data_IF_320703254143
#
_entry.id   IF_320703254143
#
_cell.length_a   1.000
_cell.length_b   1.000
_cell.length_c   1.000
_cell.angle_alpha   90.00
_cell.angle_beta   90.00
_cell.angle_gamma   90.00
#
_symmetry.space_group_name_H-M   'P 1'
#
loop_
_entity.id
_entity.type
_entity.pdbx_description
1 polymer ?
#
# COMPACT_ATOMS: atom_id res chain seq x y z
N UNK A 1 -38.59 -1.31 23.81
CA UNK A 1 -40.03 -1.12 22.88
C UNK A 1 -40.27 -2.38 21.51
N UNK A 2 -40.61 -3.06 22.00
CA UNK A 2 -41.50 -4.49 20.69
C UNK A 2 -41.68 -3.55 20.30
N UNK A 3 -42.12 -3.78 18.71
CA UNK A 3 -43.26 -3.63 17.60
C UNK A 3 -43.67 -4.99 17.32
N UNK A 4 -44.17 -5.23 17.57
CA UNK A 4 -45.33 -6.65 16.51
C UNK A 4 -46.97 -6.28 16.27
N UNK A 5 -46.95 -6.77 15.28
CA UNK A 5 -48.50 -6.98 14.80
C UNK A 5 -48.99 -5.83 13.83
N UNK A 6 -49.79 -5.97 12.78
CA UNK A 6 -50.59 -5.73 12.36
C UNK A 6 -50.80 -6.67 11.18
N UNK A 7 -51.88 -7.50 11.30
CA UNK A 7 -52.43 -8.66 9.97
C UNK A 7 -54.36 -8.18 9.62
N UNK A 8 -54.17 -8.55 8.57
CA UNK A 8 -55.21 -9.06 7.90
C UNK A 8 -55.04 -9.20 6.53
N UNK A 9 -55.31 -10.49 5.61
CA UNK A 9 -56.31 -11.17 5.14
C UNK A 9 -57.19 -10.69 4.48
N UNK A 10 -57.56 -11.41 3.00
CA UNK A 10 -57.73 -12.69 2.53
C UNK A 10 -58.30 -12.13 0.97
N UNK A 11 -58.17 -13.14 -0.21
CA UNK A 11 -58.20 -14.74 -0.18
C UNK A 11 -57.24 -14.57 -1.34
N UNK A 12 -57.17 -15.93 -1.68
CA UNK A 12 -56.13 -17.32 -2.54
C UNK A 12 -57.62 -17.76 -3.53
N UNK A 13 -56.98 -17.71 -5.03
CA UNK A 13 -57.91 -18.37 -5.65
C UNK A 13 -56.63 -19.18 -6.50
N UNK A 14 -57.39 -20.22 -6.83
CA UNK A 14 -56.70 -21.80 -7.45
C UNK A 14 -57.07 -22.46 -8.28
N UNK A 15 -55.78 -22.50 -9.40
CA UNK A 15 -55.80 -23.23 -10.80
C UNK A 15 -56.39 -22.70 -11.56
N UNK A 16 -55.66 -23.02 -13.00
CA UNK A 16 -55.51 -24.27 -13.87
C UNK A 16 -54.34 -23.96 -14.88
N UNK A 17 -53.61 -25.12 -15.17
CA UNK A 17 -52.60 -25.72 -16.32
C UNK A 17 -53.11 -24.91 -17.22
N UNK A 18 -52.23 -24.62 -18.67
CA UNK A 18 -51.87 -24.68 -20.11
C UNK A 18 -50.84 -24.73 -20.27
N UNK A 19 -50.46 -25.59 -20.45
CA UNK A 19 -48.95 -25.90 -21.51
C UNK A 19 -49.37 -25.71 -22.86
N UNK A 20 -48.19 -24.65 -23.73
CA UNK A 20 -47.98 -24.85 -24.84
C UNK A 20 -46.55 -24.73 -25.37
N UNK A 21 -46.04 -25.72 -26.11
CA UNK A 21 -45.26 -25.86 -26.92
C UNK A 21 -44.89 -24.86 -27.54
N UNK A 22 -43.61 -24.42 -27.84
CA UNK A 22 -43.56 -23.05 -28.83
C UNK A 22 -41.85 -23.74 -29.01
N UNK A 23 -41.23 -24.25 -29.87
CA UNK A 23 -40.28 -24.22 -30.36
C UNK A 23 -39.74 -22.95 -31.04
N UNK A 24 -39.18 -22.17 -30.77
CA UNK A 24 -38.58 -21.36 -31.49
C UNK A 24 -36.87 -21.47 -32.11
N UNK A 25 -36.58 -21.78 -32.65
CA UNK A 25 -34.96 -22.22 -33.44
C UNK A 25 -34.72 -20.66 -34.39
N UNK A 26 -33.84 -20.21 -33.27
CA UNK A 26 -33.35 -19.20 -34.60
C UNK A 26 -31.57 -19.67 -34.78
N UNK A 27 -31.74 -19.75 -36.31
CA UNK A 27 -30.65 -20.38 -37.14
C UNK A 27 -30.62 -19.37 -38.32
N UNK A 28 -29.38 -18.55 -38.13
CA UNK A 28 -29.20 -17.67 -39.08
C UNK A 28 -27.71 -17.21 -39.33
N UNK A 29 -27.36 -17.69 -40.31
CA UNK A 29 -25.68 -17.40 -41.01
C UNK A 29 -24.73 -17.13 -39.73
N UNK A 30 -23.80 -18.09 -40.43
CA UNK A 30 -22.40 -17.80 -40.13
C UNK A 30 -21.92 -17.32 -41.57
N UNK A 31 -21.72 -16.17 -41.57
CA UNK A 31 -20.85 -15.21 -42.24
C UNK A 31 -19.36 -15.69 -42.26
N UNK A 32 -18.78 -16.10 -43.11
CA UNK A 32 -17.65 -16.42 -43.78
C UNK A 32 -16.89 -14.64 -43.80
N UNK A 33 -15.41 -14.29 -43.30
CA UNK A 33 -14.64 -13.63 -43.75
C UNK A 33 -13.25 -14.15 -43.60
N UNK A 34 -13.02 -14.88 -44.58
CA UNK A 34 -11.29 -14.97 -45.03
C UNK A 34 -10.14 -14.26 -44.34
N UNK A 35 -9.43 -14.94 -44.28
CA UNK A 35 -8.00 -15.01 -43.89
C UNK A 35 -7.56 -14.54 -45.28
N UNK A 36 -6.29 -13.45 -45.51
CA UNK A 36 -4.94 -13.73 -46.33
C UNK A 36 -4.04 -14.06 -45.39
N UNK A 37 -2.78 -15.27 -46.47
CA UNK A 37 -1.49 -15.42 -46.14
C UNK A 37 -1.15 -14.53 -46.24
N UNK A 38 0.01 -14.31 -45.66
CA UNK A 38 1.46 -13.75 -45.74
C UNK A 38 1.71 -13.88 -47.55
N UNK A 39 2.78 -13.32 -47.65
CA UNK A 39 3.26 -13.47 -48.87
C UNK A 39 4.81 -12.52 -48.56
N UNK A 40 5.85 -12.75 -48.13
CA UNK A 40 7.02 -12.31 -48.19
C UNK A 40 7.95 -11.45 -48.85
N UNK A 41 8.22 -10.12 -49.05
CA UNK A 41 8.85 -9.58 -49.71
C UNK A 41 10.40 -8.96 -48.80
N UNK A 42 11.59 -9.65 -49.62
CA UNK A 42 12.92 -9.18 -49.08
C UNK A 42 13.77 -8.03 -49.79
N UNK A 43 14.24 -7.59 -49.09
CA UNK A 43 15.53 -6.63 -49.61
C UNK A 43 15.86 -5.45 -48.85
N UNK A 44 16.96 -4.68 -48.27
CA UNK A 44 18.39 -5.09 -48.01
C UNK A 44 18.92 -4.24 -46.62
N UNK A 45 19.66 -4.62 -45.73
CA UNK A 45 20.30 -4.26 -44.75
C UNK A 45 20.57 -2.54 -44.91
N UNK A 46 20.02 -1.79 -43.77
CA UNK A 46 21.14 -1.08 -43.00
C UNK A 46 21.85 -1.06 -41.94
N UNK A 47 22.59 -1.49 -41.58
CA UNK A 47 23.42 -0.92 -39.84
C UNK A 47 23.86 -0.06 -39.12
N UNK A 48 22.69 0.58 -38.70
CA UNK A 48 23.06 1.68 -37.94
C UNK A 48 23.61 1.19 -37.17
N UNK A 49 24.80 1.22 -36.83
CA UNK A 49 25.03 0.96 -35.03
C UNK A 49 24.55 1.92 -34.33
N UNK A 50 23.83 1.62 -32.73
CA UNK A 50 22.85 2.30 -31.96
C UNK A 50 24.33 2.65 -31.23
N UNK A 51 24.39 3.76 -31.04
CA UNK A 51 25.07 4.88 -30.37
C UNK A 51 24.63 4.51 -28.64
N UNK A 52 25.86 4.67 -27.97
CA UNK A 52 25.80 4.64 -26.68
C UNK A 52 24.59 4.75 -26.07
N UNK A 53 24.30 4.58 -25.11
CA UNK A 53 23.31 4.47 -24.09
C UNK A 53 23.33 6.23 -23.54
N UNK A 54 22.40 7.24 -24.02
CA UNK A 54 22.10 8.41 -23.58
C UNK A 54 21.42 8.22 -22.51
N UNK A 55 21.97 8.08 -21.22
CA UNK A 55 20.96 8.00 -20.08
C UNK A 55 20.32 9.51 -20.20
N UNK A 56 19.42 9.93 -20.87
CA UNK A 56 18.64 11.03 -20.93
C UNK A 56 18.30 11.28 -19.43
N UNK A 57 18.70 11.44 -18.54
CA UNK A 57 18.11 12.65 -17.12
C UNK A 57 17.43 13.17 -17.78
N UNK A 58 15.91 12.90 -17.54
CA UNK A 58 14.82 13.49 -17.79
C UNK A 58 14.57 14.29 -16.54
N UNK A 59 14.59 15.70 -16.62
CA UNK A 59 14.12 16.27 -15.38
C UNK A 59 13.18 16.14 -14.09
N UNK A 60 12.46 16.91 -13.61
CA UNK A 60 11.40 17.13 -12.68
C UNK A 60 10.44 17.34 -13.48
N UNK A 61 9.50 16.79 -13.84
CA UNK A 61 8.53 16.68 -14.43
C UNK A 61 7.06 17.14 -13.58
N UNK A 62 5.96 18.06 -14.42
CA UNK A 62 4.78 18.66 -14.17
C UNK A 62 3.67 18.55 -14.82
N UNK A 63 2.88 17.31 -14.26
CA UNK A 63 1.99 16.62 -14.63
C UNK A 63 0.79 16.86 -14.38
N UNK A 64 -0.19 16.51 -15.08
CA UNK A 64 -1.76 17.10 -15.44
C UNK A 64 -2.69 15.60 -14.89
N UNK A 65 -2.88 16.30 -13.55
CA UNK A 65 -3.84 14.67 -13.27
C UNK A 65 -5.35 15.29 -12.57
N UNK A 66 -6.34 15.27 -13.78
CA UNK A 66 -7.19 16.09 -13.67
C UNK A 66 -7.59 17.09 -13.96
N UNK A 67 -6.50 17.73 -14.26
CA UNK A 67 -7.11 19.61 -14.32
C UNK A 67 -6.23 20.51 -13.45
N UNK A 68 -4.93 19.31 -12.26
CA UNK A 68 -4.58 20.05 -11.71
C UNK A 68 -3.19 19.46 -11.80
N UNK A 69 -2.46 20.39 -11.94
CA UNK A 69 -0.78 21.06 -11.95
C UNK A 69 0.16 19.97 -11.29
N UNK A 70 0.44 19.09 -11.00
CA UNK A 70 1.53 18.62 -9.67
C UNK A 70 2.80 18.55 -10.06
N UNK A 71 3.76 18.46 -9.42
CA UNK A 71 5.19 18.30 -9.70
C UNK A 71 5.71 16.76 -9.38
N UNK A 72 6.08 15.85 -9.76
CA UNK A 72 6.48 14.12 -9.41
C UNK A 72 7.99 14.49 -10.19
N UNK A 73 8.79 13.58 -8.89
CA UNK A 73 9.72 13.16 -8.76
C UNK A 73 10.19 11.30 -9.42
N UNK A 74 10.87 11.17 -10.34
CA UNK A 74 10.71 10.14 -11.10
C UNK A 74 12.43 9.00 -10.55
N UNK A 75 12.60 8.07 -10.91
CA UNK A 75 13.42 7.78 -10.24
C UNK A 75 15.27 8.30 -11.21
N UNK A 76 14.86 8.64 -12.16
CA UNK A 76 15.76 8.92 -13.44
C UNK A 76 16.30 10.79 -12.76
N UNK A 77 15.45 11.41 -11.74
CA UNK A 77 15.81 12.49 -11.68
C UNK A 77 17.13 12.31 -10.45
N UNK A 78 17.52 10.84 -10.19
CA UNK A 78 18.51 10.90 -9.01
C UNK A 78 19.09 9.43 -9.32
N UNK A 79 19.79 9.28 -10.28
CA UNK A 79 20.54 7.92 -10.44
C UNK A 79 21.24 7.29 -9.72
N UNK A 80 21.59 6.41 -9.36
CA UNK A 80 22.60 5.95 -8.15
C UNK A 80 23.88 6.48 -8.08
N UNK A 81 24.31 6.85 -9.52
CA UNK A 81 25.81 7.52 -9.14
C UNK A 81 25.87 8.70 -8.78
N UNK A 82 24.62 10.02 -9.04
CA UNK A 82 24.12 10.95 -8.07
C UNK A 82 23.75 10.79 -6.83
N UNK A 83 23.21 9.72 -6.59
CA UNK A 83 22.76 9.40 -5.28
C UNK A 83 23.69 8.77 -4.42
N UNK A 84 24.82 8.55 -4.95
CA UNK A 84 25.97 7.96 -3.97
C UNK A 84 26.98 9.55 -4.11
N UNK A 85 26.62 10.35 -4.77
CA UNK A 85 27.74 11.77 -4.99
C UNK A 85 27.16 12.33 -3.60
N UNK A 86 25.84 12.47 -3.68
CA UNK A 86 25.18 13.23 -2.65
C UNK A 86 25.46 13.46 -1.39
N UNK A 87 25.05 11.25 -0.89
CA UNK A 87 24.73 11.29 0.41
C UNK A 87 26.42 10.66 0.73
N UNK A 88 27.49 10.78 -0.13
CA UNK A 88 28.95 10.16 0.28
C UNK A 88 29.53 10.66 1.53
N UNK A 89 29.01 11.53 2.24
CA UNK A 89 29.31 12.13 3.43
C UNK A 89 28.67 11.54 4.81
N UNK A 90 27.44 10.80 4.14
CA UNK A 90 26.02 10.99 5.49
C UNK A 90 26.42 9.34 5.49
N UNK A 91 25.85 8.97 6.86
CA UNK A 91 25.33 7.97 7.28
C UNK A 91 24.19 7.57 7.44
N UNK A 92 23.41 6.84 6.81
CA UNK A 92 21.67 6.35 7.47
C UNK A 92 21.41 5.86 8.16
N UNK A 93 21.14 5.87 9.53
CA UNK A 93 20.71 5.80 10.72
C UNK A 93 19.34 4.96 10.67
N UNK A 94 19.38 3.83 10.04
CA UNK A 94 17.68 3.32 10.36
C UNK A 94 17.98 2.66 11.45
N UNK A 95 16.27 3.31 12.65
CA UNK A 95 16.48 2.82 13.80
C UNK A 95 14.73 1.80 13.38
N UNK A 96 15.36 0.77 14.15
CA UNK A 96 13.87 -0.02 13.74
C UNK A 96 14.13 -1.08 12.43
N UNK A 97 14.04 -2.13 13.13
CA UNK A 97 14.00 -3.06 11.48
C UNK A 97 12.83 -4.25 11.43
N UNK A 98 11.67 -3.28 11.27
CA UNK A 98 10.29 -3.93 11.07
C UNK A 98 10.10 -3.99 9.63
N UNK A 99 8.90 -3.98 9.09
CA UNK A 99 8.51 -3.98 7.30
C UNK A 99 9.34 -2.62 6.92
N UNK A 100 8.99 -1.58 7.28
CA UNK A 100 9.60 -0.35 6.48
C UNK A 100 11.23 -0.39 6.77
N UNK A 101 11.66 -0.75 8.02
CA UNK A 101 12.97 -0.79 8.49
C UNK A 101 14.02 -1.78 7.47
N UNK A 102 13.32 -2.73 7.31
CA UNK A 102 13.94 -3.88 6.12
C UNK A 102 13.64 -3.71 4.67
N UNK A 103 12.94 -2.90 4.36
CA UNK A 103 13.22 -2.57 2.69
C UNK A 103 13.53 -1.67 2.89
N UNK A 104 13.91 -0.50 2.98
CA UNK A 104 14.51 0.80 3.20
C UNK A 104 15.38 0.59 3.65
N UNK A 105 16.26 0.36 4.32
CA UNK A 105 17.58 -0.35 4.77
C UNK A 105 18.14 -1.02 3.52
N UNK A 106 17.39 -2.10 3.14
CA UNK A 106 18.06 -3.13 2.19
C UNK A 106 18.01 -2.36 0.61
N UNK A 107 17.19 -1.65 0.00
CA UNK A 107 17.15 -0.48 -1.14
C UNK A 107 17.99 0.05 -1.06
N UNK A 108 18.31 1.06 0.23
CA UNK A 108 19.33 1.60 0.24
C UNK A 108 20.77 1.38 -0.05
N UNK A 109 21.41 0.38 0.85
CA UNK A 109 22.75 -0.14 0.72
C UNK A 109 22.61 -0.86 -0.58
N UNK A 110 21.59 -1.80 -1.17
CA UNK A 110 21.96 -1.66 -2.54
C UNK A 110 22.02 -0.63 -3.92
N UNK A 111 21.97 0.15 -3.41
CA UNK A 111 21.97 1.61 -4.04
C UNK A 111 23.40 2.27 -3.87
N UNK A 112 24.39 1.04 -2.68
CA UNK A 112 25.33 1.85 -2.27
C UNK A 112 25.41 2.70 -1.74
N UNK A 113 24.33 2.80 -0.90
CA UNK A 113 24.74 4.29 0.68
C UNK A 113 25.48 3.36 1.78
N UNK A 114 25.75 4.23 2.30
CA UNK A 114 26.62 4.06 3.95
C UNK A 114 25.24 3.97 4.88
N UNK A 115 25.08 2.76 5.30
CA UNK A 115 23.46 2.39 5.67
C UNK A 115 23.62 1.29 6.83
N UNK A 116 23.22 1.90 8.13
CA UNK A 116 23.55 1.22 9.29
C UNK A 116 22.24 1.08 10.32
N UNK A 117 22.30 0.13 10.59
CA UNK A 117 20.91 -0.60 11.07
C UNK A 117 21.31 -0.57 13.09
N UNK A 118 20.06 0.44 13.65
CA UNK A 118 20.33 0.68 14.96
C UNK A 118 18.88 -0.33 15.05
N UNK A 119 19.21 -1.67 15.96
CA UNK A 119 17.91 -2.15 17.04
C UNK A 119 18.69 -2.66 17.96
N UNK A 120 17.70 -3.30 18.63
CA UNK A 120 18.06 -3.98 20.15
C UNK A 120 18.26 -5.11 20.42
N UNK A 121 20.28 -5.29 21.02
CA UNK A 121 20.85 -6.18 20.45
C UNK A 121 20.47 -7.87 20.91
N UNK A 122 20.42 -8.60 20.56
CA UNK A 122 20.14 -10.36 20.69
C UNK A 122 18.38 -10.37 20.08
N UNK A 123 17.79 -9.38 19.89
CA UNK A 123 16.29 -9.48 19.81
C UNK A 123 15.96 -10.13 18.47
N UNK A 124 14.52 -10.67 18.16
CA UNK A 124 13.92 -11.02 16.73
C UNK A 124 14.54 -9.88 15.82
N UNK A 125 14.30 -8.83 15.94
CA UNK A 125 14.69 -8.18 14.72
C UNK A 125 16.43 -8.06 14.49
N UNK A 126 17.15 -7.91 15.68
CA UNK A 126 18.98 -8.08 15.36
C UNK A 126 19.01 -9.34 14.64
N UNK A 127 18.42 -10.55 14.94
CA UNK A 127 18.66 -11.75 14.32
C UNK A 127 18.24 -11.60 12.83
N UNK A 128 17.10 -10.76 11.98
CA UNK A 128 16.31 -11.17 11.34
C UNK A 128 17.63 -9.89 10.42
N UNK A 129 17.98 -8.72 10.85
CA UNK A 129 19.00 -8.34 10.21
C UNK A 129 20.54 -8.71 9.95
N UNK A 130 20.61 -9.49 10.60
CA UNK A 130 22.13 -10.86 10.71
C UNK A 130 21.61 -11.24 9.50
N UNK A 131 20.70 -12.29 9.75
CA UNK A 131 20.14 -12.96 8.49
C UNK A 131 20.60 -12.46 6.88
N UNK A 132 20.05 -11.34 7.29
CA UNK A 132 19.64 -10.27 5.55
C UNK A 132 21.18 -9.85 5.37
N UNK A 133 22.42 -9.82 6.33
CA UNK A 133 23.56 -9.77 6.16
C UNK A 133 24.02 -8.14 6.74
N UNK A 134 23.58 -7.75 7.52
CA UNK A 134 24.28 -6.54 8.80
C UNK A 134 25.17 -7.25 9.40
N UNK A 135 26.22 -6.47 9.49
CA UNK A 135 27.01 -7.05 10.30
C UNK A 135 27.28 -6.63 12.00
N UNK A 136 27.29 -7.02 12.73
CA UNK A 136 27.45 -6.93 14.29
C UNK A 136 28.42 -6.04 14.56
N UNK A 137 28.40 -5.19 15.49
CA UNK A 137 30.25 -3.89 15.36
C UNK A 137 29.86 -3.34 14.55
N UNK A 138 29.29 -3.30 12.58
CA UNK A 138 30.26 -2.94 11.87
C UNK A 138 28.95 -2.02 11.02
N UNK A 139 27.73 -2.83 10.65
CA UNK A 139 26.52 -1.88 10.51
C UNK A 139 25.27 -2.47 10.70
N UNK A 140 25.30 -3.59 11.79
CA UNK A 140 24.45 -3.86 13.15
C UNK A 140 24.39 -3.53 13.79
N UNK A 141 24.26 -2.21 14.58
CA UNK A 141 24.46 -1.71 15.84
C UNK A 141 23.16 -1.98 17.05
N UNK A 142 23.90 -1.47 18.29
CA UNK A 142 23.19 -0.85 19.26
C UNK A 142 22.05 0.31 18.79
N UNK A 143 21.03 0.75 19.23
CA UNK A 143 20.32 1.71 19.01
C UNK A 143 21.13 3.18 19.33
N UNK A 144 21.56 3.42 20.39
CA UNK A 144 21.97 4.52 20.64
C UNK A 144 23.63 4.87 19.65
N UNK A 145 24.23 3.77 19.37
CA UNK A 145 26.06 3.78 18.68
C UNK A 145 24.63 4.03 17.22
N UNK A 146 23.68 3.60 16.57
CA UNK A 146 23.39 3.98 15.39
C UNK A 146 23.23 5.90 15.75
N UNK A 147 22.70 5.62 16.54
CA UNK A 147 22.31 7.00 16.76
C UNK A 147 22.97 8.25 16.41
N UNK A 148 24.63 7.80 17.36
CA UNK A 148 25.63 8.54 16.94
C UNK A 148 26.07 9.02 16.05
N UNK A 149 26.16 7.73 15.18
CA UNK A 149 26.98 7.51 13.89
C UNK A 149 26.25 8.53 13.06
N UNK A 150 24.93 8.03 12.82
CA UNK A 150 23.74 8.81 12.02
C UNK A 150 23.68 10.28 11.51
N UNK A 151 24.33 10.88 10.30
CA UNK A 151 24.10 12.07 9.94
C UNK A 151 22.72 12.15 9.73
N UNK A 152 21.95 11.18 8.71
CA UNK A 152 20.47 10.94 8.48
C UNK A 152 19.93 9.75 9.66
N UNK A 153 19.18 10.18 10.36
CA UNK A 153 18.46 9.72 11.70
C UNK A 153 16.75 9.17 11.12
N UNK A 154 17.33 8.14 10.45
CA UNK A 154 15.55 7.14 9.63
C UNK A 154 14.67 6.96 10.95
N UNK A 155 14.04 7.23 11.46
CA UNK A 155 12.93 6.94 13.15
C UNK A 155 11.69 5.69 12.24
N UNK A 156 12.26 4.53 11.93
CA UNK A 156 11.55 3.63 11.40
C UNK A 156 10.56 2.47 12.64
N UNK A 157 10.89 2.65 13.70
CA UNK A 157 10.00 2.40 14.48
C UNK A 157 8.43 2.34 14.52
N UNK A 158 7.72 1.44 15.27
CA UNK A 158 6.41 2.13 15.16
C UNK A 158 5.94 3.06 16.20
N UNK A 159 4.86 3.58 15.84
CA UNK A 159 4.47 5.17 16.36
C UNK A 159 4.42 4.96 17.79
N UNK A 160 4.11 4.10 18.60
CA UNK A 160 3.84 3.68 19.65
C UNK A 160 5.30 3.58 20.26
N UNK A 161 6.04 3.23 19.95
CA UNK A 161 7.62 2.61 20.40
C UNK A 161 8.53 4.58 19.87
N UNK A 162 8.12 4.76 19.17
CA UNK A 162 8.99 6.08 18.53
C UNK A 162 7.93 7.08 20.39
N UNK A 163 6.99 7.07 20.25
CA UNK A 163 6.49 8.16 21.61
C UNK A 163 7.50 7.77 22.41
N UNK A 164 7.56 6.58 22.87
CA UNK A 164 8.16 5.27 24.47
C UNK A 164 9.46 5.70 24.30
N UNK A 165 10.26 5.88 23.30
CA UNK A 165 11.76 5.70 22.88
C UNK A 165 12.53 7.42 22.70
N UNK A 166 11.43 8.75 22.52
CA UNK A 166 11.75 9.62 22.03
C UNK A 166 12.73 10.56 23.28
N UNK A 167 12.95 10.13 24.55
CA UNK A 167 13.80 10.71 25.23
C UNK A 167 15.15 10.43 25.41
N UNK A 168 14.98 8.98 25.14
CA UNK A 168 16.11 8.34 24.56
C UNK A 168 16.90 9.08 23.26
N UNK A 169 16.05 8.63 22.67
CA UNK A 169 16.62 9.33 20.74
C UNK A 169 16.81 10.81 20.67
N UNK A 170 15.87 11.40 21.38
CA UNK A 170 16.06 12.91 21.34
C UNK A 170 17.44 13.97 21.36
N UNK A 171 18.36 13.40 22.93
CA UNK A 171 19.47 13.59 22.80
C UNK A 171 20.50 13.58 21.90
N UNK A 172 20.51 12.67 20.84
CA UNK A 172 21.30 12.56 19.74
C UNK A 172 20.70 12.98 18.34
N UNK A 173 19.87 13.85 18.59
CA UNK A 173 19.34 14.67 16.97
C UNK A 173 19.83 15.99 17.59
N UNK A 174 20.89 15.73 16.68
CA UNK A 174 21.79 17.56 16.88
C UNK A 174 22.10 17.99 15.93
N UNK A 175 22.33 19.40 15.93
CA UNK A 175 22.35 20.43 14.97
C UNK A 175 23.31 19.72 14.01
N UNK A 176 22.66 19.85 12.61
CA UNK A 176 23.24 19.39 11.07
C UNK A 176 22.95 17.93 10.96
N UNK A 177 22.41 17.20 11.70
CA UNK A 177 21.93 15.90 11.84
C UNK A 177 20.41 16.31 10.87
N UNK A 178 19.89 15.33 10.05
CA UNK A 178 18.33 14.69 9.60
C UNK A 178 17.76 14.08 10.43
N UNK A 179 16.17 14.24 10.63
CA UNK A 179 15.43 13.52 11.38
C UNK A 179 14.29 13.22 10.19
N UNK A 180 14.54 11.53 9.77
CA UNK A 180 13.39 10.93 8.70
C UNK A 180 12.51 10.15 9.01
N UNK A 181 11.45 10.47 8.75
CA UNK A 181 9.96 9.20 8.95
C UNK A 181 9.17 8.94 8.15
N UNK A 182 9.16 7.87 8.07
CA UNK A 182 7.94 7.49 7.01
C UNK A 182 6.21 7.33 6.91
N UNK A 183 6.32 8.14 8.04
CA UNK A 183 4.88 8.28 8.70
C UNK A 183 4.70 9.53 9.50
N UNK A 184 4.20 10.59 9.13
CA UNK A 184 4.04 11.76 10.15
C UNK A 184 3.62 11.57 11.14
N UNK A 185 2.40 10.14 11.95
CA UNK A 185 2.10 10.37 13.06
C UNK A 185 2.37 10.84 13.98
N UNK A 186 4.05 10.29 14.63
CA UNK A 186 4.58 11.15 15.87
C UNK A 186 4.43 12.72 16.12
N UNK A 187 4.92 13.42 14.63
CA UNK A 187 4.89 14.66 14.51
C UNK A 187 3.41 15.67 14.42
N UNK A 188 2.55 15.12 13.96
CA UNK A 188 1.47 15.57 13.76
C UNK A 188 0.64 15.65 14.67
N UNK A 189 0.80 14.26 15.52
CA UNK A 189 -0.14 14.37 16.71
C UNK A 189 0.54 14.45 18.59
N UNK A 190 1.74 15.49 18.02
CA UNK A 190 2.60 15.67 19.41
C UNK A 190 2.02 15.86 20.21
N UNK A 191 1.07 16.17 20.40
CA UNK A 191 0.57 16.50 21.88
C UNK A 191 0.12 15.14 22.71
N UNK A 192 -0.01 14.10 21.84
CA UNK A 192 -0.19 12.90 22.52
C UNK A 192 0.95 11.84 22.36
N UNK A 193 1.43 12.20 21.84
CA UNK A 193 2.60 10.96 21.82
C UNK A 193 3.58 12.01 22.29
N UNK A 194 4.32 13.09 22.31
CA UNK A 194 5.53 13.80 23.47
C UNK A 194 6.28 13.94 22.12
N UNK A 195 6.24 13.92 20.63
CA UNK A 195 7.79 13.58 19.81
C UNK A 195 7.54 15.08 19.40
N UNK A 196 8.57 15.69 20.02
CA UNK A 196 8.74 17.41 19.70
C UNK A 196 9.66 17.66 19.20
N UNK A 197 10.45 17.26 17.45
CA UNK A 197 11.34 17.31 17.30
C UNK A 197 12.75 18.76 17.62
N UNK A 198 13.88 18.67 17.57
CA UNK A 198 14.96 19.58 18.11
C UNK A 198 14.79 21.17 16.43
N UNK A 199 14.69 22.17 17.04
CA UNK A 199 14.11 23.37 16.50
C UNK A 199 15.36 23.42 15.16
N UNK A 200 16.78 22.84 15.25
CA UNK A 200 17.77 23.06 13.89
C UNK A 200 18.36 22.08 14.02
N UNK A 201 17.43 21.37 13.20
CA UNK A 201 17.81 20.03 12.07
C UNK A 201 16.47 19.77 11.32
N UNK A 202 17.22 19.45 10.58
CA UNK A 202 16.29 19.31 9.15
C UNK A 202 15.23 17.92 9.82
N UNK A 203 13.83 18.27 9.55
CA UNK A 203 12.71 16.88 9.39
C UNK A 203 11.99 17.13 8.59
N UNK A 204 12.04 15.88 7.95
CA UNK A 204 11.62 15.11 6.55
C UNK A 204 10.82 14.25 6.57
N UNK A 205 10.18 13.90 5.60
CA UNK A 205 9.12 12.74 5.32
C UNK A 205 9.08 12.04 4.10
N UNK A 206 9.80 10.73 4.04
CA UNK A 206 9.27 9.90 2.46
C UNK A 206 8.29 8.63 3.22
N UNK A 207 7.07 8.88 2.94
CA UNK A 207 6.29 7.62 3.08
C UNK A 207 5.99 6.66 1.57
N UNK A 208 6.81 5.89 1.33
CA UNK A 208 6.48 4.65 0.33
C UNK A 208 4.86 4.00 0.91
N UNK A 209 3.92 4.02 -0.40
CA UNK A 209 3.00 3.64 -0.85
C UNK A 209 2.32 2.28 -0.78
N UNK A 210 3.06 1.47 0.50
CA UNK A 210 2.65 0.32 0.80
C UNK A 210 3.84 -0.40 2.02
N UNK A 211 3.62 -1.76 1.85
CA UNK A 211 4.38 -2.68 3.21
C UNK A 211 5.59 -2.23 2.84
N UNK A 212 6.45 -2.33 3.88
CA UNK A 212 7.96 -2.96 3.75
C UNK A 212 8.09 -4.17 2.91
N UNK A 213 7.48 -4.95 3.24
CA UNK A 213 7.80 -6.30 2.26
C UNK A 213 8.03 -5.72 0.86
N UNK A 214 6.45 -5.06 0.23
CA UNK A 214 6.15 -5.11 -1.07
C UNK A 214 7.25 -3.64 -1.66
N UNK A 215 7.86 -2.84 -1.08
CA UNK A 215 8.83 -1.89 -0.83
C UNK A 215 10.24 -2.61 -1.68
N UNK A 216 10.47 -3.78 -0.97
CA UNK A 216 11.58 -4.32 -1.28
C UNK A 216 11.53 -5.34 -2.21
N UNK A 217 9.89 -6.06 -2.28
CA UNK A 217 10.19 -7.63 -3.65
C UNK A 217 9.90 -6.21 -4.98
N UNK A 218 8.86 -5.38 -4.96
CA UNK A 218 9.06 -4.47 -6.00
C UNK A 218 10.62 -4.13 -6.47
N UNK A 219 11.34 -3.45 -5.53
CA UNK A 219 12.57 -2.67 -5.85
C UNK A 219 13.56 -3.56 -6.45
N UNK A 220 13.16 -4.75 -6.17
CA UNK A 220 14.09 -6.44 -6.64
C UNK A 220 13.83 -6.46 -8.11
N UNK A 221 12.22 -6.50 -8.34
CA UNK A 221 11.91 -6.33 -9.50
C UNK A 221 12.12 -5.33 -10.48
N UNK A 222 13.20 -4.63 -10.00
CA UNK A 222 13.08 -3.24 -11.32
C UNK A 222 12.13 -2.48 -11.00
N UNK A 223 11.05 -2.88 -10.61
CA UNK A 223 9.79 -1.95 -10.35
C UNK A 223 9.60 -0.80 -8.80
N UNK A 224 8.95 -0.14 -8.26
CA UNK A 224 8.64 0.52 -7.27
C UNK A 224 7.15 0.71 -6.88
N UNK A 225 7.08 1.00 -5.31
CA UNK A 225 5.66 1.34 -5.06
C UNK A 225 6.22 2.98 -5.14
N UNK A 226 5.21 3.45 -5.21
CA UNK A 226 5.33 5.25 -5.34
C UNK A 226 4.75 5.80 -3.94
N UNK A 227 5.89 6.83 -3.82
CA UNK A 227 5.62 7.68 -2.45
C UNK A 227 5.04 8.86 -2.43
N UNK A 228 5.15 9.40 -1.10
CA UNK A 228 4.80 10.78 -1.12
C UNK A 228 6.32 11.52 0.11
N UNK A 229 6.59 12.52 0.07
CA UNK A 229 7.38 13.32 0.13
C UNK A 229 6.89 14.59 1.42
N UNK A 230 7.50 15.03 2.18
CA UNK A 230 6.56 16.27 2.61
C UNK A 230 8.82 16.74 3.78
N UNK A 231 8.54 18.20 3.95
CA UNK A 231 9.40 18.72 4.96
C UNK A 231 8.27 19.68 5.99
N UNK A 232 8.75 19.19 7.32
CA UNK A 232 8.09 19.63 8.48
C UNK A 232 9.17 20.97 8.98
N UNK A 233 10.49 20.56 8.65
CA UNK A 233 11.32 21.88 8.90
C UNK A 233 12.44 21.88 8.33
N UNK A 234 13.32 22.93 7.30
CA UNK A 234 13.87 23.13 6.52
C UNK A 234 14.77 24.20 7.11
N UNK A 235 15.84 23.78 7.95
CA UNK A 235 16.99 24.55 8.43
C UNK A 235 17.91 25.31 7.49
N UNK A 236 18.62 23.87 6.70
CA UNK A 236 19.29 23.66 5.65
C UNK A 236 18.94 24.74 4.69
N UNK A 237 17.87 24.70 4.05
CA UNK A 237 17.67 25.00 2.71
C UNK A 237 17.30 23.88 1.47
N UNK A 238 17.73 23.11 2.04
CA UNK A 238 17.95 21.71 1.28
C UNK A 238 17.40 20.31 1.71
N UNK A 239 16.36 20.66 3.06
CA UNK A 239 15.10 20.08 3.21
C UNK A 239 15.00 18.67 2.23
N UNK A 240 13.65 19.59 1.34
CA UNK A 240 13.06 19.03 0.22
C UNK A 240 14.03 18.18 -0.57
N UNK A 241 15.38 19.03 -1.19
CA UNK A 241 16.18 17.92 -2.67
C UNK A 241 16.51 16.75 -1.54
N UNK A 242 16.44 16.77 0.10
CA UNK A 242 16.95 15.69 0.37
C UNK A 242 15.97 14.34 0.29
N UNK A 243 14.85 14.99 0.84
CA UNK A 243 13.19 14.21 0.86
C UNK A 243 13.60 12.83 -0.27
N UNK A 244 13.68 14.05 -1.47
CA UNK A 244 13.50 13.85 -2.92
C UNK A 244 14.36 12.43 -3.10
N UNK A 245 15.64 12.63 -2.63
CA UNK A 245 16.86 12.12 -2.92
C UNK A 245 16.74 10.97 -2.54
N UNK A 246 16.34 10.91 -0.96
CA UNK A 246 16.08 9.49 -0.18
C UNK A 246 14.94 8.86 -0.20
N UNK A 247 13.75 9.67 -0.69
CA UNK A 247 12.71 8.44 -1.32
C UNK A 247 13.15 7.87 -2.66
N UNK A 248 14.09 8.33 -3.81
CA UNK A 248 14.64 7.49 -4.93
C UNK A 248 15.41 6.20 -4.11
N UNK A 249 16.31 6.96 -3.05
CA UNK A 249 17.13 5.42 -2.42
C UNK A 249 16.67 4.23 -1.96
N UNK A 250 15.18 4.97 -1.41
CA UNK A 250 14.38 3.87 -0.64
C UNK A 250 13.58 3.06 -1.04
N UNK A 251 13.68 3.11 -2.98
CA UNK A 251 13.45 2.40 -3.88
C UNK A 251 11.83 2.95 -4.51
N UNK A 252 11.25 4.18 -4.12
CA UNK A 252 10.25 4.61 -4.49
C UNK A 252 10.13 4.84 -6.19
N UNK A 253 9.26 4.35 -7.42
CA UNK A 253 8.98 4.24 -8.15
C UNK A 253 8.74 5.76 -8.96
N UNK A 254 7.89 6.91 -8.49
CA UNK A 254 7.79 7.94 -8.00
C UNK A 254 7.34 8.69 -7.12
N UNK A 255 7.36 9.97 -6.83
CA UNK A 255 7.31 10.73 -5.74
C UNK A 255 6.05 12.05 -5.97
N UNK A 256 5.57 12.36 -4.84
CA UNK A 256 4.76 13.35 -5.03
C UNK A 256 4.78 14.01 -3.95
N UNK A 257 4.21 15.27 -3.80
CA UNK A 257 4.68 16.53 -2.69
C UNK A 257 3.18 16.14 -2.00
N UNK A 258 3.50 16.23 -0.80
CA UNK A 258 2.35 16.58 0.61
C UNK A 258 2.64 17.49 1.77
N UNK A 259 2.08 17.47 2.93
CA UNK A 259 2.24 17.62 4.18
C UNK A 259 2.47 16.81 5.10
N UNK A 260 2.96 16.66 6.29
CA UNK A 260 2.87 16.03 7.67
C UNK A 260 1.49 15.65 7.78
N UNK A 261 0.82 16.61 7.52
CA UNK A 261 -0.78 16.05 8.47
C UNK A 261 -1.79 15.90 7.15
N UNK A 262 -1.72 16.39 5.88
CA UNK A 262 -2.10 15.14 4.93
C UNK A 262 -1.83 14.37 4.21
N UNK A 263 -0.46 13.66 4.82
CA UNK A 263 -0.06 12.21 4.65
C UNK A 263 -0.24 12.01 5.92
N UNK A 264 -0.44 11.85 6.76
CA UNK A 264 -0.96 11.29 7.91
C UNK A 264 -2.46 10.83 7.81
N UNK A 265 -3.10 12.11 7.91
CA UNK A 265 -4.53 11.93 7.39
C UNK A 265 -5.02 10.90 6.10
N UNK A 266 -4.62 11.02 4.82
CA UNK A 266 -4.65 10.49 4.10
C UNK A 266 -4.73 8.78 4.54
N UNK A 267 -3.20 8.67 4.96
CA UNK A 267 -2.32 7.11 5.15
C UNK A 267 -3.84 6.33 6.32
N UNK A 268 -3.95 7.05 7.37
CA UNK A 268 -4.78 6.25 8.69
C UNK A 268 -6.12 5.99 8.21
N UNK A 269 -6.65 7.20 7.20
CA UNK A 269 -8.05 7.02 6.62
C UNK A 269 -8.49 5.86 5.62
N UNK A 270 -7.24 5.64 4.52
CA UNK A 270 -7.01 4.45 3.52
C UNK A 270 -7.00 3.08 4.19
N UNK A 271 -6.08 3.08 5.02
CA UNK A 271 -5.77 1.70 6.00
C UNK A 271 -7.13 1.12 6.26
N UNK A 272 -7.60 2.09 7.23
CA UNK A 272 -8.90 1.70 8.06
C UNK A 272 -10.18 1.89 6.91
N UNK A 273 -10.16 2.28 5.72
CA UNK A 273 -10.99 2.37 4.47
C UNK A 273 -10.57 1.36 3.45
N UNK A 274 -10.66 2.13 2.26
CA UNK A 274 -10.54 0.76 1.28
C UNK A 274 -9.36 -0.22 0.97
N UNK A 275 -8.21 0.60 1.74
CA UNK A 275 -6.63 -0.28 1.56
C UNK A 275 -6.91 -1.91 2.55
N UNK A 276 -7.53 -2.03 3.56
CA UNK A 276 -7.83 -3.21 4.54
C UNK A 276 -8.97 -3.14 5.20
N UNK A 277 -9.45 -2.27 6.21
CA UNK A 277 -10.64 -2.10 7.15
C UNK A 277 -12.05 -2.24 5.71
N UNK A 278 -12.19 -1.81 5.15
CA UNK A 278 -13.60 -1.13 4.32
C UNK A 278 -13.45 -3.00 3.21
N UNK A 279 -12.47 -2.96 2.86
CA UNK A 279 -12.49 -4.43 1.71
C UNK A 279 -12.56 -5.55 2.12
N UNK A 280 -12.36 -5.82 3.52
CA UNK A 280 -12.41 -7.36 4.65
C UNK A 280 -13.86 -7.08 5.11
N UNK A 281 -14.48 -5.86 5.05
CA UNK A 281 -15.87 -5.24 5.23
C UNK A 281 -16.87 -5.78 3.96
N UNK A 282 -16.56 -5.85 3.07
CA UNK A 282 -17.50 -5.72 1.62
C UNK A 282 -17.14 -7.30 1.30
N UNK A 283 -15.94 -7.79 1.40
CA UNK A 283 -15.85 -9.18 1.16
C UNK A 283 -16.86 -10.39 2.22
N UNK A 284 -16.30 -10.03 3.37
CA UNK A 284 -17.25 -10.48 3.99
C UNK A 284 -18.63 -10.57 4.58
N UNK A 285 -18.99 -9.49 4.19
CA UNK A 285 -21.03 -8.68 3.97
C UNK A 285 -21.27 -9.71 2.66
N UNK A 286 -20.58 -9.60 1.84
CA UNK A 286 -21.07 -10.08 0.37
C UNK A 286 -21.09 -12.21 0.47
N UNK A 287 -20.06 -12.61 0.81
CA UNK A 287 -19.42 -13.63 1.56
C UNK A 287 -20.77 -14.47 2.33
N UNK A 288 -21.04 -13.65 3.05
CA UNK A 288 -22.81 -14.26 4.75
C UNK A 288 -23.33 -13.84 3.65
N UNK A 289 -23.80 -13.33 3.06
CA UNK A 289 -25.55 -13.03 2.22
C UNK A 289 -25.19 -14.34 1.60
N UNK A 290 -24.13 -14.93 0.75
CA UNK A 290 -24.67 -15.58 -0.26
C UNK A 290 -24.16 -17.31 0.36
N UNK A 291 -23.73 -17.25 1.61
CA UNK A 291 -23.99 -18.61 2.32
C UNK A 291 -25.38 -18.71 3.12
N UNK A 292 -25.69 -17.54 3.59
CA UNK A 292 -27.32 -17.77 3.80
C UNK A 292 -28.39 -17.76 2.99
N UNK A 293 -27.96 -17.53 1.30
CA UNK A 293 -28.74 -18.22 0.37
C UNK A 293 -28.50 -19.31 -0.43
N UNK A 294 -27.31 -20.41 0.42
CA UNK A 294 -27.21 -22.07 0.33
C UNK A 294 -26.13 -21.91 -0.71
N UNK A 295 -25.11 -21.08 -0.92
CA UNK A 295 -24.33 -21.32 -1.72
C UNK A 295 -22.95 -22.10 -1.44
N UNK A 296 -22.14 -22.65 -1.79
CA UNK A 296 -20.81 -23.67 -0.81
C UNK A 296 -20.17 -22.39 -0.85
N UNK A 297 -19.33 -22.96 0.37
CA UNK A 297 -18.06 -21.72 0.64
C UNK A 297 -16.99 -21.40 -0.63
N UNK A 298 -17.07 -22.15 -1.31
CA UNK A 298 -16.01 -22.02 -2.66
C UNK A 298 -16.42 -21.22 -3.55
N UNK A 299 -17.71 -21.34 -4.17
CA UNK A 299 -18.34 -20.50 -4.77
C UNK A 299 -18.67 -19.05 -4.27
N UNK A 300 -19.21 -18.80 -2.67
CA UNK A 300 -18.97 -17.88 -2.09
C UNK A 300 -17.67 -16.80 -2.22
N UNK A 301 -16.87 -17.94 -1.89
CA UNK A 301 -15.05 -17.04 -2.11
C UNK A 301 -14.93 -17.02 -3.74
N UNK A 302 -15.20 -17.44 -4.37
CA UNK A 302 -15.26 -17.08 -5.85
C UNK A 302 -15.46 -16.24 -6.21
N UNK A 303 -16.69 -15.67 -6.06
CA UNK A 303 -17.68 -14.59 -6.35
C UNK A 303 -17.74 -13.40 -5.55
N UNK A 304 -16.44 -13.31 -4.46
CA UNK A 304 -15.98 -12.24 -3.55
C UNK A 304 -14.60 -12.06 -3.66
N UNK A 305 -13.46 -13.11 -3.40
CA UNK A 305 -12.23 -12.76 -3.12
C UNK A 305 -11.42 -13.38 -4.47
N UNK A 306 -11.59 -14.24 -4.61
CA UNK A 306 -11.04 -15.12 -5.96
C UNK A 306 -10.85 -13.76 -7.53
N UNK A 307 -12.44 -14.08 -7.94
CA UNK A 307 -12.50 -13.06 -9.33
C UNK A 307 -12.23 -11.55 -8.96
N UNK A 308 -12.40 -11.13 -7.99
CA UNK A 308 -11.93 -9.70 -7.64
C UNK A 308 -10.34 -10.31 -7.92
N UNK A 309 -9.90 -10.48 -6.83
CA UNK A 309 -8.07 -10.20 -6.63
C UNK A 309 -7.17 -10.72 -7.87
N UNK A 310 -8.20 -11.73 -8.45
CA UNK A 310 -7.15 -12.71 -9.60
C UNK A 310 -7.49 -12.04 -11.07
N UNK A 311 -8.67 -11.85 -10.98
CA UNK A 311 -9.53 -10.99 -12.39
C UNK A 311 -9.06 -9.46 -12.84
N UNK A 312 -10.05 -9.36 -11.80
CA UNK A 312 -11.10 -7.90 -11.87
C UNK A 312 -9.97 -6.67 -11.68
N UNK A 313 -9.47 -6.97 -10.07
CA UNK A 313 -8.84 -5.82 -9.33
C UNK A 313 -7.07 -5.84 -10.43
N UNK A 314 -6.99 -6.73 -10.71
CA UNK A 314 -5.48 -6.50 -11.78
C UNK A 314 -5.99 -5.28 -13.19
N UNK A 315 -7.26 -5.53 -13.66
CA UNK A 315 -7.76 -4.79 -14.88
C UNK A 315 -7.87 -2.92 -14.37
N UNK A 316 -8.03 -2.57 -13.19
CA UNK A 316 -8.18 -2.07 -12.38
C UNK A 316 -6.73 -1.24 -12.49
N UNK A 317 -6.01 -1.98 -11.78
CA UNK A 317 -4.98 -0.93 -11.58
C UNK A 317 -3.69 -1.47 -12.68
N UNK A 318 -4.39 -1.64 -13.62
CA UNK A 318 -3.35 -1.69 -14.91
C UNK A 318 -3.97 -0.55 -15.87
N UNK A 319 -5.28 -0.42 -16.08
CA UNK A 319 -5.98 0.06 -17.28
C UNK A 319 -7.26 1.47 -16.54
N UNK A 320 -7.50 1.04 -15.42
CA UNK A 320 -8.73 1.71 -14.44
C UNK A 320 -9.81 0.94 -14.85
N UNK A 321 -10.48 1.92 -14.47
CA UNK A 321 -12.55 1.02 -13.81
C UNK A 321 -13.04 1.35 -15.08
N UNK A 322 -12.98 1.89 -15.70
CA UNK A 322 -13.53 2.64 -17.38
C UNK A 322 -13.41 1.21 -17.93
N UNK A 323 -12.06 0.47 -18.48
CA UNK A 323 -11.60 -0.39 -18.94
C UNK A 323 -12.09 -2.06 -18.28
N UNK A 324 -11.83 -2.06 -17.07
CA UNK A 324 -12.74 -3.19 -16.17
C UNK A 324 -14.16 -3.58 -16.71
N UNK A 325 -14.88 -2.17 -16.35
CA UNK A 325 -16.17 -2.11 -16.85
C UNK A 325 -16.56 -2.96 -18.51
N UNK A 326 -15.77 -1.84 -19.75
CA UNK A 326 -15.85 -2.60 -20.68
C UNK A 326 -15.39 -3.90 -21.57
N UNK A 327 -14.24 -4.69 -20.24
CA UNK A 327 -14.00 -6.15 -20.64
C UNK A 327 -14.98 -6.96 -19.80
N UNK A 328 -15.84 -6.16 -19.27
CA UNK A 328 -16.72 -7.57 -18.28
C UNK A 328 -18.13 -7.66 -19.44
N UNK A 329 -18.90 -8.63 -19.34
CA UNK A 329 -20.18 -9.10 -19.92
C UNK A 329 -21.41 -7.43 -20.15
N UNK A 330 -22.24 -7.49 -21.21
CA UNK A 330 -23.79 -6.46 -20.96
C UNK A 330 -24.39 -7.00 -19.85
N UNK A 331 -24.06 -7.69 -19.22
CA UNK A 331 -24.88 -8.04 -17.95
C UNK A 331 -24.50 -7.46 -16.54
N UNK A 332 -22.98 -7.77 -16.53
CA UNK A 332 -22.57 -7.19 -15.45
C UNK A 332 -21.82 -5.96 -15.64
N UNK A 333 -21.94 -5.54 -16.27
CA UNK A 333 -21.87 -3.79 -16.75
C UNK A 333 -23.08 -3.38 -16.58
N UNK A 334 -24.60 -3.64 -16.62
CA UNK A 334 -25.52 -2.67 -16.34
C UNK A 334 -25.52 -3.28 -15.11
N UNK A 335 -25.44 -4.36 -13.94
CA UNK A 335 -25.80 -4.60 -12.87
C UNK A 335 -24.89 -3.73 -12.11
N UNK A 336 -23.23 -3.50 -12.33
CA UNK A 336 -22.28 -2.80 -11.94
C UNK A 336 -23.01 -1.34 -12.07
N UNK A 337 -23.37 -0.73 -12.99
CA UNK A 337 -24.06 0.62 -12.94
C UNK A 337 -25.33 0.40 -11.98
N UNK A 338 -25.88 -0.07 -11.89
CA UNK A 338 -27.18 -0.18 -11.33
C UNK A 338 -26.98 -0.08 -9.91
N UNK A 339 -25.88 -0.80 -9.56
CA UNK A 339 -25.85 -1.16 -7.99
C UNK A 339 -24.74 -0.23 -7.55
N UNK A 340 -23.45 0.31 -7.72
CA UNK A 340 -22.67 1.43 -7.67
C UNK A 340 -22.76 2.48 -7.04
N UNK A 341 -24.15 3.47 -7.56
CA UNK A 341 -24.47 4.72 -6.57
C UNK A 341 -25.01 4.13 -5.21
N UNK A 342 -25.86 2.81 -5.10
CA UNK A 342 -25.82 2.43 -3.98
C UNK A 342 -25.08 2.10 -2.96
N UNK A 343 -23.98 1.22 -3.40
CA UNK A 343 -22.43 1.40 -3.04
C UNK A 343 -22.22 2.21 -2.08
N UNK A 344 -21.97 3.40 -3.27
CA UNK A 344 -20.92 4.99 -2.51
C UNK A 344 -22.36 5.37 -1.99
N UNK A 345 -23.82 5.72 -1.98
CA UNK A 345 -24.46 5.96 -1.21
C UNK A 345 -24.56 5.66 0.77
N UNK A 346 -24.23 4.12 0.82
CA UNK A 346 -24.02 3.84 1.50
C UNK A 346 -23.16 4.35 2.77
N UNK A 347 -21.73 3.83 1.94
CA UNK A 347 -20.21 3.79 2.06
C UNK A 347 -19.39 5.06 2.24
N UNK A 348 -20.58 6.20 1.85
CA UNK A 348 -19.91 8.19 2.08
C UNK A 348 -19.77 8.69 3.42
N UNK A 349 -21.03 8.13 3.94
CA UNK A 349 -21.33 8.74 5.46
C UNK A 349 -20.35 7.74 6.53
N UNK A 350 -20.05 6.52 6.17
CA UNK A 350 -18.92 5.96 6.94
C UNK A 350 -17.88 6.48 6.76
N UNK A 351 -17.16 6.60 5.17
CA UNK A 351 -16.13 7.40 5.10
C UNK A 351 -16.09 8.86 5.65
N UNK A 352 -16.72 9.70 5.79
CA UNK A 352 -17.18 11.02 6.11
C UNK A 352 -16.71 11.03 7.73
N UNK A 353 -17.32 9.85 8.68
CA UNK A 353 -17.01 9.59 9.90
C UNK A 353 -15.58 8.80 10.46
N UNK A 354 -15.11 8.48 9.59
CA UNK A 354 -13.95 8.09 9.46
C UNK A 354 -12.80 9.09 9.18
N UNK A 355 -13.01 9.78 7.98
CA UNK A 355 -12.09 11.03 7.99
C UNK A 355 -12.23 11.71 9.13
N UNK A 356 -13.27 12.32 9.82
CA UNK A 356 -13.38 13.33 10.96
C UNK A 356 -12.94 12.32 12.53
N UNK A 357 -12.78 10.74 12.23
CA UNK A 357 -12.23 10.64 13.25
C UNK A 357 -10.47 10.78 13.40
N UNK A 358 -10.36 10.81 12.12
CA UNK A 358 -8.53 10.08 12.09
C UNK A 358 -8.46 11.84 12.05
N UNK A 359 -8.63 12.92 11.62
CA UNK A 359 -8.41 14.34 12.06
C UNK A 359 -8.59 14.79 13.05
N UNK A 360 -9.56 14.17 13.86
CA UNK A 360 -10.21 15.06 15.38
C UNK A 360 -8.61 14.39 16.11
N UNK A 361 -7.73 13.32 15.88
CA UNK A 361 -7.09 12.19 16.35
C UNK A 361 -7.98 11.06 17.52
N UNK A 362 -8.99 10.82 17.35
CA UNK A 362 -9.94 9.77 18.00
C UNK A 362 -9.23 8.30 17.98
N UNK A 363 -9.15 8.08 16.09
CA UNK A 363 -8.30 6.93 15.63
C UNK A 363 -6.77 7.08 16.23
N UNK A 364 -5.99 7.70 16.69
CA UNK A 364 -4.59 8.01 16.73
C UNK A 364 -4.47 7.86 18.49
N UNK A 365 -5.29 8.55 19.30
CA UNK A 365 -5.55 8.11 20.73
C UNK A 365 -6.01 6.52 20.70
N UNK A 366 -6.56 5.96 19.99
CA UNK A 366 -7.26 4.74 19.99
C UNK A 366 -5.92 3.37 20.02
N UNK A 367 -5.25 3.90 18.95
CA UNK A 367 -4.02 3.33 18.41
C UNK A 367 -2.71 3.62 19.49
N UNK A 368 -2.71 4.09 19.97
CA UNK A 368 -1.66 4.98 20.79
C UNK A 368 -1.68 4.07 22.18
N UNK A 369 -3.08 3.96 23.02
CA UNK A 369 -3.61 3.18 23.45
C UNK A 369 -3.30 1.64 23.33
N UNK A 370 -3.84 1.16 22.40
CA UNK A 370 -3.80 -0.65 22.20
C UNK A 370 -2.54 -1.14 22.10
N UNK A 371 -1.53 -0.39 21.22
CA UNK A 371 -0.59 -0.47 20.88
C UNK A 371 0.58 -0.37 22.00
N UNK A 372 0.31 0.38 23.12
CA UNK A 372 0.74 0.79 24.38
C UNK A 372 1.06 -0.04 25.16
N UNK A 373 -0.36 -0.96 25.05
CA UNK A 373 -0.67 -2.35 26.32
C UNK A 373 0.65 -3.16 26.07
N UNK A 374 0.86 -3.90 27.46
CA UNK A 374 1.70 -4.42 27.71
C UNK A 374 1.63 -6.35 27.22
N UNK A 375 0.02 -6.74 27.45
CA UNK A 375 -0.73 -7.52 26.80
C UNK A 375 -0.42 -7.24 24.94
N UNK A 376 -0.65 -6.18 24.38
CA UNK A 376 -0.35 -6.16 23.07
C UNK A 376 -0.15 -7.53 22.19
N UNK A 377 1.13 -7.98 21.63
CA UNK A 377 0.76 -8.93 21.39
C UNK A 377 -0.13 -10.21 21.24
N UNK A 378 -0.54 -10.50 23.05
CA UNK A 378 -1.67 -11.58 23.09
C UNK A 378 -3.09 -11.00 22.53
N UNK A 379 -3.03 -9.72 22.44
CA UNK A 379 -4.41 -9.20 22.10
C UNK A 379 -4.68 -8.88 20.52
N UNK A 380 -3.86 -8.77 19.90
CA UNK A 380 -3.81 -8.37 19.02
C UNK A 380 -3.85 -9.56 17.93
N UNK A 381 -2.69 -11.40 18.88
CA UNK A 381 -2.98 -12.36 18.35
C UNK A 381 -4.43 -13.17 18.52
N UNK A 382 -4.98 -12.38 19.36
CA UNK A 382 -5.98 -13.19 19.79
C UNK A 382 -7.29 -12.54 18.40
N UNK A 383 -7.51 -10.72 18.14
CA UNK A 383 -7.86 -10.84 16.90
C UNK A 383 -8.01 -11.07 15.95
N UNK A 384 -6.45 -11.43 15.08
CA UNK A 384 -5.87 -11.92 14.38
C UNK A 384 -6.36 -13.41 14.47
N UNK A 385 -6.31 -14.19 15.33
CA UNK A 385 -7.25 -15.69 15.37
C UNK A 385 -8.38 -15.56 14.46
N UNK A 386 -9.82 -14.69 15.09
CA UNK A 386 -11.18 -14.74 14.99
C UNK A 386 -10.60 -14.13 13.16
N UNK A 387 -10.15 -13.40 13.12
CA UNK A 387 -9.87 -13.29 11.39
C UNK A 387 -9.63 -14.86 10.86
N UNK A 388 -8.56 -15.42 11.02
CA UNK A 388 -8.08 -16.77 10.34
C UNK A 388 -8.78 -17.85 10.53
N UNK A 389 -9.87 -17.85 11.48
CA UNK A 389 -11.10 -18.99 11.77
C UNK A 389 -12.52 -18.35 10.62
N UNK A 390 -12.26 -17.25 10.09
CA UNK A 390 -13.77 -16.97 9.31
C UNK A 390 -13.47 -17.98 7.95
N UNK A 391 -14.74 -18.64 7.97
CA UNK A 391 -15.17 -19.56 6.91
C UNK A 391 -14.47 -19.26 5.69
N UNK A 392 -14.34 -17.85 5.22
CA UNK A 392 -14.35 -17.22 3.87
C UNK A 392 -12.62 -17.44 3.80
N UNK A 393 -12.08 -17.33 5.02
CA UNK A 393 -10.29 -17.08 5.06
C UNK A 393 -9.91 -18.52 4.94
N UNK A 394 -11.12 -19.57 6.03
CA UNK A 394 -10.65 -21.05 5.39
C UNK A 394 -10.83 -21.52 4.15
N UNK A 395 -11.81 -21.42 3.65
CA UNK A 395 -12.13 -21.61 2.31
C UNK A 395 -11.19 -20.91 1.18
N UNK A 396 -10.49 -20.04 1.44
CA UNK A 396 -9.69 -19.58 0.38
C UNK A 396 -8.34 -20.00 1.01
N UNK A 397 -8.12 -20.45 1.93
CA UNK A 397 -7.05 -21.46 2.14
C UNK A 397 -6.90 -23.13 1.03
N UNK A 398 -8.01 -23.48 0.79
CA UNK A 398 -8.26 -24.41 -0.07
C UNK A 398 -8.27 -23.85 -1.46
N UNK A 399 -8.78 -22.93 -1.91
CA UNK A 399 -9.36 -22.07 -2.79
C UNK A 399 -7.26 -22.00 -4.08
N UNK A 400 -6.79 -20.83 -2.95
CA UNK A 400 -5.05 -20.74 -3.36
C UNK A 400 -4.65 -22.17 -3.35
N UNK A 401 -4.45 -22.75 -2.77
CA UNK A 401 -3.86 -24.23 -3.13
C UNK A 401 -4.35 -24.95 -4.38
N UNK A 402 -5.33 -24.63 -5.01
CA UNK A 402 -5.55 -25.17 -6.29
C UNK A 402 -5.17 -24.00 -7.52
N UNK A 403 -4.56 -23.25 -6.96
CA UNK A 403 -4.08 -22.39 -8.38
C UNK A 403 -2.78 -22.80 -9.14
N UNK A 404 -2.62 -22.55 -10.67
CA UNK A 404 -1.77 -23.01 -10.98
C UNK A 404 0.06 -22.96 -10.41
N UNK A 405 -0.08 -21.41 -9.89
CA UNK A 405 1.10 -21.43 -9.49
C UNK A 405 1.56 -21.60 -7.91
N UNK A 406 0.61 -22.03 -7.58
CA UNK A 406 0.88 -22.15 -5.83
C UNK A 406 1.75 -22.96 -5.28
N UNK A 407 2.48 -23.73 -6.90
CA UNK A 407 3.62 -24.62 -6.31
C UNK A 407 5.26 -23.88 -7.19
N UNK A 408 4.73 -22.18 -7.42
CA UNK A 408 6.14 -21.47 -7.26
C UNK A 408 6.35 -20.74 -6.31
N UNK A 409 5.88 -20.83 -5.09
CA UNK A 409 6.03 -19.41 -3.68
C UNK A 409 6.67 -20.34 -2.68
#
# INVERSE_FOLDING_TARGET
MSFKQALSTFPRTLRSSTRLNGKLSYSILAGRASTPLLNPASSPASSRARGLNQIQSRGVKTLDFAGHKEVVYERADWPASKLKDYFKNDTLAIIGYGSQGHGQGLNARDNGLNVIIGVREGGASWKAAEADGWVPGKTLLPINQALEKGTIIMNLLSDAAQSQTWDSIKPYLTKGKTLYFSHGFSVVYKNDTGVVPPKDIDVILCAPKGSGRTVRTLFQEGRGINGSIAVWQDVTGLAKEKAVALGVAVGTGYLYETTFEKEVYSDLYGERGVLMGGIQGMFLAQYKVLRENGHTPSEAFNETVEEATQSLFPLIGANGMDYMYAACSTTARRGALDWAPKFEAANKPIFEALYKSVKNGDETRRSLEFNGRKTYAQDLAKELAEIDAQEIWRAGKTVRSLRPDAKKS
#
